data_IF_345341441963
#
_entry.id   IF_345341441963
#
_cell.length_a   1.000
_cell.length_b   1.000
_cell.length_c   1.000
_cell.angle_alpha   90.00
_cell.angle_beta   90.00
_cell.angle_gamma   90.00
#
_symmetry.space_group_name_H-M   'P 1'
#
loop_
_entity.id
_entity.type
_entity.pdbx_description
1 polymer ?
#
# COMPACT_ATOMS: atom_id res chain seq x y z
N UNK A 1 -40.95 -3.82 2.13
CA UNK A 1 -40.39 -2.81 2.62
C UNK A 1 -39.87 -3.12 4.21
N UNK A 2 -38.38 -3.94 4.05
CA UNK A 2 -38.13 -3.83 5.83
C UNK A 2 -37.95 -2.93 6.35
N UNK A 3 -38.45 -2.36 6.72
CA UNK A 3 -38.07 -0.74 7.45
C UNK A 3 -37.31 -1.67 8.93
N UNK A 4 -35.77 -1.80 8.86
CA UNK A 4 -34.78 -1.45 10.17
C UNK A 4 -35.52 -0.72 11.69
N UNK A 5 -35.69 -1.52 12.19
CA UNK A 5 -35.95 -0.99 13.85
C UNK A 5 -34.95 -0.01 13.93
N UNK A 6 -35.80 1.16 14.52
CA UNK A 6 -34.96 2.79 15.41
C UNK A 6 -34.03 2.09 16.57
N UNK A 7 -34.13 1.06 17.04
CA UNK A 7 -33.20 0.30 18.04
C UNK A 7 -31.60 0.52 17.49
N UNK A 8 -32.02 -0.10 16.01
CA UNK A 8 -30.47 -0.10 15.59
C UNK A 8 -29.89 1.49 15.05
N UNK A 9 -30.87 2.05 15.56
CA UNK A 9 -30.54 3.62 14.98
C UNK A 9 -29.95 4.19 16.42
N UNK A 10 -29.83 4.24 17.32
CA UNK A 10 -29.98 4.67 18.81
C UNK A 10 -28.53 3.72 19.51
N UNK A 11 -27.54 3.85 18.29
CA UNK A 11 -26.33 3.85 19.35
C UNK A 11 -25.42 5.39 18.83
N UNK A 12 -26.19 6.05 19.83
CA UNK A 12 -26.38 7.32 19.81
C UNK A 12 -24.98 7.80 20.56
N UNK A 13 -23.85 8.24 18.96
CA UNK A 13 -22.91 9.19 19.65
C UNK A 13 -22.61 9.63 20.89
N UNK A 14 -22.05 8.85 21.94
CA UNK A 14 -21.59 9.39 23.13
C UNK A 14 -20.28 10.90 22.67
N UNK A 15 -20.47 11.80 23.52
CA UNK A 15 -19.71 13.53 23.38
C UNK A 15 -18.48 12.65 22.65
N UNK A 16 -18.32 12.99 21.18
CA UNK A 16 -16.84 13.26 20.63
C UNK A 16 -16.00 13.20 21.53
N UNK A 17 -15.08 12.43 22.21
CA UNK A 17 -13.83 12.87 22.95
C UNK A 17 -12.70 13.61 21.78
N UNK A 18 -12.09 14.72 22.25
CA UNK A 18 -11.12 15.11 21.04
C UNK A 18 -10.39 14.49 21.12
N UNK A 19 -9.61 14.20 20.12
CA UNK A 19 -8.46 13.52 19.67
C UNK A 19 -7.23 13.49 20.69
N UNK A 20 -6.57 13.20 21.69
CA UNK A 20 -5.52 13.49 22.02
C UNK A 20 -4.45 14.04 21.04
N UNK A 21 -3.72 14.97 21.89
CA UNK A 21 -2.40 15.44 21.14
C UNK A 21 -1.31 14.29 20.84
N UNK A 22 -1.11 13.44 21.91
CA UNK A 22 -0.36 11.97 21.15
C UNK A 22 -0.71 11.85 20.35
N UNK A 23 -1.79 10.83 20.19
CA UNK A 23 -2.52 10.11 18.71
C UNK A 23 -2.78 11.19 17.40
N UNK A 24 -2.98 12.47 17.55
CA UNK A 24 -2.85 13.34 16.57
C UNK A 24 -1.46 13.27 16.19
N UNK A 25 0.00 13.31 17.04
CA UNK A 25 0.91 13.43 16.44
C UNK A 25 1.66 12.41 15.52
N UNK A 26 1.08 11.07 16.30
CA UNK A 26 1.31 9.44 15.80
C UNK A 26 0.17 9.70 14.54
N UNK A 27 -0.81 10.36 14.65
CA UNK A 27 -1.94 10.26 13.07
C UNK A 27 -0.74 10.87 12.28
N UNK A 28 -0.40 11.95 12.44
CA UNK A 28 0.29 12.77 11.36
C UNK A 28 1.34 11.90 10.73
N UNK A 29 2.21 11.30 12.00
CA UNK A 29 3.46 11.16 11.04
C UNK A 29 3.55 9.73 10.50
N UNK A 30 2.59 9.20 11.11
CA UNK A 30 1.76 7.89 10.15
C UNK A 30 1.74 8.10 8.74
N UNK A 31 0.93 9.56 8.90
CA UNK A 31 0.03 9.99 7.26
C UNK A 31 0.99 10.43 6.73
N UNK A 32 2.09 11.25 7.08
CA UNK A 32 2.77 11.79 6.34
C UNK A 32 4.03 10.85 5.44
N UNK A 33 3.81 9.79 6.25
CA UNK A 33 5.15 8.43 5.62
C UNK A 33 3.83 7.59 4.65
N UNK A 34 3.07 7.39 4.77
CA UNK A 34 1.56 6.53 3.81
C UNK A 34 1.56 7.47 2.71
N UNK A 35 0.78 9.01 2.93
CA UNK A 35 1.60 9.53 1.71
C UNK A 35 2.33 9.46 0.52
N UNK A 36 3.53 9.60 1.22
CA UNK A 36 5.25 8.78 0.52
C UNK A 36 4.40 7.32 -0.36
N UNK A 37 4.03 6.25 0.41
CA UNK A 37 3.66 5.25 -0.11
C UNK A 37 2.66 4.99 -1.08
N UNK A 38 1.45 6.30 -0.84
CA UNK A 38 0.44 6.11 -1.60
C UNK A 38 0.59 7.20 -3.25
N UNK A 39 1.75 7.54 -2.65
CA UNK A 39 2.15 8.51 -4.78
C UNK A 39 3.23 7.18 -5.14
N UNK A 40 3.85 6.75 -4.61
CA UNK A 40 4.52 5.32 -4.84
C UNK A 40 4.02 4.54 -5.53
N UNK A 41 3.26 3.96 -4.75
CA UNK A 41 1.56 2.89 -5.75
C UNK A 41 1.14 3.63 -6.48
N UNK A 42 0.84 4.99 -6.64
CA UNK A 42 -0.16 5.61 -7.69
C UNK A 42 0.72 5.49 -9.12
N UNK A 43 2.07 5.83 -9.02
CA UNK A 43 2.91 5.77 -10.26
C UNK A 43 2.34 4.49 -10.63
N UNK A 44 2.18 3.42 -10.39
CA UNK A 44 1.75 1.90 -10.66
C UNK A 44 0.76 1.87 -10.75
N UNK A 45 0.12 2.71 -11.31
CA UNK A 45 -1.65 2.29 -11.68
C UNK A 45 -2.05 1.60 -12.80
N UNK A 46 -2.93 0.35 -12.45
CA UNK A 46 -3.16 -0.45 -13.42
C UNK A 46 -3.44 -0.26 -14.97
N UNK A 47 -3.40 1.46 -15.31
CA UNK A 47 -4.13 1.92 -16.54
C UNK A 47 -1.97 2.04 -17.17
N UNK A 48 -1.31 2.54 -16.10
CA UNK A 48 -0.06 2.75 -16.77
C UNK A 48 0.73 1.65 -17.00
N UNK A 49 1.09 0.69 -16.10
CA UNK A 49 1.23 -0.42 -16.12
C UNK A 49 0.72 -1.18 -17.50
N UNK A 50 -0.08 -0.99 -17.51
CA UNK A 50 -1.16 -2.23 -18.68
C UNK A 50 0.00 -0.96 -20.02
N UNK A 51 -0.13 -0.28 -19.97
CA UNK A 51 0.12 0.57 -21.26
C UNK A 51 1.96 0.48 -21.50
N UNK A 52 2.80 0.13 -20.05
CA UNK A 52 4.42 -0.50 -20.28
C UNK A 52 4.45 -1.61 -20.76
N UNK A 53 3.72 -2.19 -20.31
CA UNK A 53 3.62 -3.71 -21.14
C UNK A 53 2.94 -3.74 -22.46
N UNK A 54 2.29 -3.04 -23.31
CA UNK A 54 2.18 -3.02 -24.14
C UNK A 54 3.21 -1.97 -25.40
N UNK A 55 3.48 -1.27 -24.72
CA UNK A 55 4.69 -0.63 -25.10
C UNK A 55 6.03 -0.79 -25.50
N UNK A 56 6.06 -2.09 -24.38
CA UNK A 56 7.41 -2.20 -24.02
C UNK A 56 8.04 -3.40 -24.50
N UNK A 57 6.78 -4.05 -24.86
CA UNK A 57 6.64 -5.58 -25.27
C UNK A 57 5.74 -5.99 -26.44
N UNK A 58 5.04 -4.94 -26.64
CA UNK A 58 4.09 -5.20 -28.08
C UNK A 58 2.77 -6.59 -27.84
N UNK A 59 2.60 -6.48 -26.51
CA UNK A 59 1.94 -7.58 -26.29
C UNK A 59 0.29 -7.63 -26.38
N UNK A 60 -0.74 -7.94 -26.09
CA UNK A 60 -1.73 -7.60 -26.50
C UNK A 60 -3.10 -7.79 -25.31
N UNK A 61 -4.10 -6.72 -24.87
CA UNK A 61 -4.59 -6.66 -23.98
C UNK A 61 -5.20 -7.57 -23.17
N UNK A 62 -5.52 -8.69 -23.69
CA UNK A 62 -6.08 -9.72 -23.52
C UNK A 62 -4.69 -10.95 -22.32
N UNK A 63 -3.73 -10.63 -23.09
CA UNK A 63 -2.61 -10.97 -22.04
C UNK A 63 -2.07 -9.99 -20.98
N UNK A 64 -2.40 -8.96 -21.30
CA UNK A 64 -1.94 -7.80 -19.90
C UNK A 64 -3.21 -8.05 -18.52
N UNK A 65 -4.38 -8.41 -19.39
CA UNK A 65 -5.63 -8.79 -18.51
C UNK A 65 -5.65 -9.86 -17.23
N UNK A 66 -4.77 -11.15 -18.34
CA UNK A 66 -4.74 -12.24 -17.66
C UNK A 66 -3.32 -12.09 -16.51
N UNK A 67 -2.37 -11.61 -17.10
CA UNK A 67 -1.64 -11.06 -16.02
C UNK A 67 -1.75 -10.29 -14.91
N UNK A 68 -3.10 -9.26 -15.28
CA UNK A 68 -3.69 -8.63 -13.42
C UNK A 68 -4.58 -9.28 -13.22
N UNK A 69 -5.25 -10.26 -13.51
CA UNK A 69 -6.06 -11.08 -12.61
C UNK A 69 -4.98 -12.31 -12.15
N UNK A 70 -4.17 -13.08 -12.75
CA UNK A 70 -3.55 -13.59 -11.68
C UNK A 70 -2.54 -12.40 -10.19
N UNK A 71 -2.49 -11.24 -10.54
CA UNK A 71 -1.92 -10.81 -9.86
C UNK A 71 -2.97 -10.47 -8.79
N UNK A 72 -4.29 -10.31 -8.74
CA UNK A 72 -5.27 -10.14 -8.24
C UNK A 72 -5.13 -10.90 -7.30
N UNK A 73 -5.50 -12.30 -7.84
CA UNK A 73 -5.27 -13.51 -7.10
C UNK A 73 -4.18 -13.88 -6.23
N UNK A 74 -2.76 -13.41 -6.29
CA UNK A 74 -1.62 -13.33 -5.80
C UNK A 74 -1.47 -12.53 -4.51
N UNK A 75 -2.16 -11.36 -4.91
CA UNK A 75 -2.76 -9.98 -3.57
C UNK A 75 -3.76 -10.77 -2.44
N UNK A 76 -4.46 -11.28 -2.93
CA UNK A 76 -5.82 -11.92 -2.15
C UNK A 76 -4.73 -13.01 -1.09
N UNK A 77 -4.25 -13.75 -1.96
CA UNK A 77 -3.43 -14.56 -0.83
C UNK A 77 -2.52 -14.44 -0.46
N UNK A 78 -1.89 -13.29 -0.51
CA UNK A 78 -0.77 -12.53 0.01
C UNK A 78 -1.44 -11.90 1.71
N UNK A 79 -2.71 -10.88 1.10
CA UNK A 79 -3.08 -11.14 2.55
C UNK A 79 -3.71 -11.59 3.74
N UNK A 80 -3.80 -13.18 3.39
CA UNK A 80 -3.45 -13.91 4.19
C UNK A 80 -2.14 -14.32 4.84
N UNK A 81 -1.30 -14.41 3.68
CA UNK A 81 0.01 -14.37 4.67
C UNK A 81 0.64 -13.67 5.38
N UNK A 82 -0.26 -12.24 5.24
CA UNK A 82 0.49 -11.46 5.72
C UNK A 82 0.31 -11.18 7.15
N UNK A 83 -0.73 -11.80 7.59
CA UNK A 83 -1.30 -11.97 8.69
C UNK A 83 -0.83 -13.28 10.12
N UNK A 84 -0.08 -14.35 8.99
CA UNK A 84 0.96 -14.86 9.36
C UNK A 84 2.18 -14.71 10.02
N UNK A 85 2.79 -13.65 8.80
CA UNK A 85 3.73 -13.15 8.94
C UNK A 85 3.89 -12.17 9.92
N UNK A 86 2.66 -11.07 10.01
CA UNK A 86 2.98 -10.22 11.14
C UNK A 86 2.75 -10.76 12.21
N UNK A 87 2.31 -11.83 12.73
CA UNK A 87 2.51 -13.18 14.48
C UNK A 87 3.85 -12.87 14.69
N UNK A 88 4.86 -13.39 13.25
CA UNK A 88 5.90 -13.97 13.73
C UNK A 88 7.02 -12.99 13.82
N UNK A 89 7.05 -11.73 13.01
CA UNK A 89 8.11 -10.75 12.92
C UNK A 89 7.27 -9.56 13.29
N UNK A 90 5.75 -8.98 13.38
CA UNK A 90 5.70 -8.04 14.01
C UNK A 90 5.11 -7.22 12.58
N UNK A 91 3.87 -5.88 12.96
CA UNK A 91 3.33 -5.52 11.62
C UNK A 91 4.21 -4.91 11.19
N UNK A 92 4.78 -3.57 11.65
CA UNK A 92 6.16 -2.82 10.61
C UNK A 92 6.83 -3.90 9.87
N UNK A 93 7.58 -4.62 10.84
CA UNK A 93 8.66 -5.79 10.23
C UNK A 93 8.09 -6.20 8.49
N UNK A 94 6.80 -6.70 9.03
CA UNK A 94 6.10 -7.47 7.35
C UNK A 94 5.97 -6.60 6.56
N UNK A 95 5.22 -5.18 6.88
CA UNK A 95 5.40 -4.21 5.83
C UNK A 95 6.93 -4.02 5.18
N UNK A 96 7.83 -3.57 6.15
CA UNK A 96 8.97 -3.34 5.66
C UNK A 96 9.85 -4.74 4.51
N UNK A 97 9.95 -6.01 5.10
CA UNK A 97 10.36 -6.62 4.51
C UNK A 97 9.67 -7.25 3.37
N UNK A 98 8.37 -7.16 3.12
CA UNK A 98 7.93 -7.75 1.97
C UNK A 98 7.88 -6.45 0.99
N UNK A 99 7.63 -5.14 1.46
CA UNK A 99 7.84 -3.91 0.00
C UNK A 99 9.01 -3.46 -0.06
N UNK A 100 10.06 -4.34 0.38
CA UNK A 100 11.75 -4.22 -0.13
C UNK A 100 12.08 -4.86 -1.12
N UNK A 101 11.93 -6.08 -0.80
CA UNK A 101 12.01 -7.10 -2.03
C UNK A 101 10.97 -7.55 -3.15
N UNK A 102 9.74 -6.48 -2.81
CA UNK A 102 8.83 -6.21 -3.90
C UNK A 102 9.37 -5.23 -4.70
N UNK A 103 9.41 -3.90 -3.97
CA UNK A 103 10.39 -2.99 -4.81
C UNK A 103 11.11 -3.05 -5.36
N UNK A 104 12.69 -3.92 -5.50
CA UNK A 104 13.47 -4.57 -6.31
C UNK A 104 12.95 -5.77 -7.35
N UNK A 105 11.81 -6.60 -7.06
CA UNK A 105 11.28 -6.54 -8.53
C UNK A 105 10.74 -5.98 -9.48
N UNK A 106 10.09 -5.04 -8.57
CA UNK A 106 9.37 -3.65 -9.68
C UNK A 106 10.65 -3.01 -10.57
N UNK A 107 11.90 -2.63 -10.06
CA UNK A 107 12.69 -2.10 -10.55
C UNK A 107 13.37 -2.99 -11.82
N UNK A 108 13.71 -4.45 -11.22
CA UNK A 108 14.01 -5.47 -12.44
C UNK A 108 13.23 -5.90 -13.67
N UNK A 109 11.66 -5.44 -13.22
CA UNK A 109 10.62 -5.57 -14.26
C UNK A 109 11.43 -4.47 -15.76
N UNK A 110 11.73 -3.13 -15.18
CA UNK A 110 12.09 -2.53 -16.39
C UNK A 110 13.85 -2.74 -17.19
N UNK A 111 14.00 -4.03 -16.67
CA UNK A 111 15.22 -4.29 -17.38
C UNK A 111 14.55 -5.98 -17.79
N UNK A 112 13.74 -5.89 -18.10
CA UNK A 112 13.36 -7.70 -18.02
C UNK A 112 13.40 -7.50 -19.52
N UNK A 113 14.21 -8.79 -20.23
CA UNK A 113 14.29 -8.61 -21.48
C UNK A 113 13.04 -9.19 -22.63
N UNK A 114 11.96 -10.08 -21.84
CA UNK A 114 11.37 -10.24 -23.01
C UNK A 114 9.66 -9.87 -21.96
N UNK A 115 8.83 -9.91 -22.07
CA UNK A 115 7.43 -10.15 -21.36
C UNK A 115 7.08 -11.23 -20.32
N UNK A 116 7.63 -12.28 -20.69
CA UNK A 116 7.78 -13.72 -20.03
C UNK A 116 8.17 -13.44 -18.05
N UNK A 117 9.43 -12.45 -19.06
CA UNK A 117 10.22 -12.27 -17.23
C UNK A 117 10.08 -11.23 -16.76
N UNK A 118 8.99 -10.54 -17.18
CA UNK A 118 8.74 -9.02 -16.86
C UNK A 118 7.10 -9.35 -16.20
N UNK A 119 6.33 -10.61 -16.86
CA UNK A 119 5.22 -10.98 -15.80
C UNK A 119 5.51 -11.80 -14.47
N UNK A 120 6.96 -12.44 -14.48
CA UNK A 120 7.14 -13.42 -13.47
C UNK A 120 7.78 -12.45 -12.48
N UNK A 121 8.87 -11.47 -12.64
CA UNK A 121 8.90 -10.60 -11.97
C UNK A 121 7.71 -9.43 -11.45
N UNK A 122 6.77 -9.13 -12.11
CA UNK A 122 5.56 -8.43 -11.57
C UNK A 122 4.76 -9.85 -10.67
N UNK A 123 4.53 -10.70 -11.11
CA UNK A 123 3.76 -11.47 -10.19
C UNK A 123 4.60 -12.00 -8.88
N UNK A 124 5.26 -12.00 -8.50
CA UNK A 124 6.45 -12.33 -7.17
C UNK A 124 6.01 -11.13 -6.51
N UNK A 125 6.29 -9.30 -7.28
CA UNK A 125 6.34 -8.07 -6.41
C UNK A 125 4.72 -8.45 -5.93
N UNK A 126 3.52 -8.66 -6.75
CA UNK A 126 2.68 -8.62 -6.44
C UNK A 126 2.03 -9.36 -5.02
N UNK A 127 2.59 -10.66 -5.00
CA UNK A 127 2.20 -11.57 -4.00
C UNK A 127 3.17 -11.40 -2.83
N UNK A 128 3.96 -10.33 -3.15
CA UNK A 128 4.46 -9.17 -1.52
C UNK A 128 3.83 -8.05 -1.17
N UNK A 129 3.91 -7.10 -2.62
CA UNK A 129 3.70 -5.97 -2.60
C UNK A 129 2.40 -5.36 -1.01
N UNK A 130 0.79 -6.03 -1.77
CA UNK A 130 0.05 -5.81 -1.03
C UNK A 130 -0.16 -6.55 0.61
N UNK A 131 0.82 -7.09 1.06
CA UNK A 131 1.29 -8.02 2.50
C UNK A 131 1.07 -6.77 3.47
N UNK A 132 1.21 -5.20 3.32
CA UNK A 132 1.12 -4.20 3.91
C UNK A 132 -0.02 -3.34 4.10
N UNK A 133 -0.84 -4.07 3.40
CA UNK A 133 -2.63 -3.24 3.46
C UNK A 133 -3.08 -3.85 4.56
N UNK A 134 -3.36 -5.42 4.97
CA UNK A 134 -3.80 -5.51 6.39
C UNK A 134 -3.13 -5.15 7.53
N UNK A 135 -1.27 -5.25 7.22
CA UNK A 135 -0.68 -4.98 8.59
C UNK A 135 -0.60 -3.61 8.67
N UNK A 136 -0.99 -2.54 7.99
CA UNK A 136 -0.94 -1.56 7.81
C UNK A 136 -2.17 -0.52 8.69
N UNK A 137 -3.11 -1.24 8.46
CA UNK A 137 -4.71 -1.15 9.13
C UNK A 137 -4.38 -1.62 10.60
N UNK A 138 -4.07 -2.55 10.64
CA UNK A 138 -3.48 -3.03 11.97
C UNK A 138 -2.89 -2.03 13.13
N UNK A 139 -1.47 -2.18 12.35
CA UNK A 139 -0.81 -1.08 13.09
C UNK A 139 -1.47 0.06 13.36
N UNK A 140 -2.20 1.14 12.68
CA UNK A 140 -3.06 2.29 12.96
C UNK A 140 -4.08 2.19 14.04
N UNK A 141 -4.55 0.87 13.95
CA UNK A 141 -5.29 0.79 15.13
C UNK A 141 -4.87 0.35 16.60
N UNK A 142 -3.52 -0.18 16.55
CA UNK A 142 -2.88 -0.28 17.75
C UNK A 142 -2.08 -0.20 18.21
N UNK A 143 -2.20 1.68 17.37
CA UNK A 143 -1.17 2.83 18.24
C UNK A 143 -2.10 3.95 18.41
N UNK A 144 -3.20 3.94 18.66
CA UNK A 144 -4.37 4.62 18.40
C UNK A 144 -5.54 4.33 19.76
N UNK A 145 -6.03 5.20 20.64
CA UNK A 145 -6.59 4.79 21.28
C UNK A 145 -8.28 4.35 20.96
N UNK A 146 -9.18 3.34 21.44
CA UNK A 146 -10.27 2.70 21.03
C UNK A 146 -11.07 3.68 20.28
N UNK A 147 -11.75 4.63 20.54
CA UNK A 147 -12.38 6.07 20.65
C UNK A 147 -11.74 6.61 19.31
N UNK A 148 -10.27 6.74 19.20
CA UNK A 148 -9.70 7.60 18.58
C UNK A 148 -9.45 6.70 16.69
N UNK A 149 -10.07 5.38 16.62
CA UNK A 149 -9.94 4.75 15.53
C UNK A 149 -10.43 5.27 14.20
N UNK A 150 -11.91 5.48 14.33
CA UNK A 150 -12.44 6.36 13.59
C UNK A 150 -11.43 6.87 12.66
N UNK A 151 -11.44 8.43 13.76
CA UNK A 151 -10.56 9.63 13.38
C UNK A 151 -9.25 8.85 12.55
N UNK A 152 -8.68 8.10 12.93
CA UNK A 152 -7.31 7.52 12.31
C UNK A 152 -7.20 7.23 11.13
N UNK A 153 -8.51 6.13 10.89
CA UNK A 153 -8.61 5.43 9.69
C UNK A 153 -8.84 6.26 8.52
N UNK A 154 -9.73 7.46 9.21
CA UNK A 154 -10.18 8.32 7.93
C UNK A 154 -9.03 9.31 7.58
N UNK A 155 -8.30 9.90 8.63
CA UNK A 155 -7.55 10.80 8.19
C UNK A 155 -6.59 9.90 6.94
N UNK A 156 -5.81 8.93 7.76
CA UNK A 156 -5.10 7.81 7.02
C UNK A 156 -5.31 7.26 5.41
N UNK A 157 -6.79 6.87 5.27
CA UNK A 157 -7.52 6.63 3.93
C UNK A 157 -7.15 8.12 3.35
N UNK A 158 -7.62 9.46 3.65
CA UNK A 158 -7.64 10.49 2.82
C UNK A 158 -6.19 10.60 2.47
N UNK A 159 -5.76 10.99 2.99
CA UNK A 159 -4.06 11.01 2.56
C UNK A 159 -3.77 9.72 1.38
N UNK A 160 -4.16 8.46 1.30
CA UNK A 160 -4.13 7.21 0.70
C UNK A 160 -4.90 7.86 -0.54
N UNK A 161 -5.91 8.10 -0.73
CA UNK A 161 -6.92 8.47 -1.52
C UNK A 161 -6.37 9.68 -2.65
N UNK A 162 -5.71 11.20 -1.78
CA UNK A 162 -4.89 12.06 -2.34
C UNK A 162 -3.37 11.82 -2.90
N UNK A 163 -2.89 10.90 -2.33
CA UNK A 163 -1.72 10.47 -2.81
C UNK A 163 -2.07 9.50 -4.53
N UNK A 164 -2.69 8.45 -4.19
CA UNK A 164 -3.37 8.00 -5.52
C UNK A 164 -4.44 8.84 -6.62
N UNK A 165 -4.53 9.93 -6.44
CA UNK A 165 -5.14 10.82 -7.34
C UNK A 165 -4.33 11.34 -8.55
N UNK A 166 -3.26 12.01 -7.69
CA UNK A 166 -2.28 12.84 -8.23
C UNK A 166 -1.00 12.13 -8.95
N UNK A 167 -0.87 11.26 -8.10
CA UNK A 167 0.15 10.25 -8.77
C UNK A 167 0.62 9.68 -10.30
N UNK A 168 -0.73 9.39 -10.90
CA UNK A 168 -0.68 9.07 -11.80
C UNK A 168 -0.25 10.11 -13.19
N UNK A 169 -1.21 11.28 -12.87
CA UNK A 169 -0.62 11.96 -13.69
C UNK A 169 1.02 12.57 -13.90
N UNK A 170 1.81 12.35 -12.56
CA UNK A 170 3.48 12.67 -12.78
C UNK A 170 3.94 11.62 -13.21
N UNK A 171 3.52 10.64 -12.91
CA UNK A 171 4.00 9.14 -13.59
C UNK A 171 3.46 9.45 -15.16
N UNK A 172 2.70 9.45 -15.41
CA UNK A 172 2.70 9.67 -17.55
C UNK A 172 3.94 11.11 -17.58
N UNK A 173 3.61 11.96 -16.81
CA UNK A 173 4.75 13.07 -17.11
C UNK A 173 6.01 12.49 -17.21
N UNK A 174 6.66 11.70 -16.16
CA UNK A 174 7.92 10.85 -16.52
C UNK A 174 8.08 9.76 -17.60
N UNK A 175 6.86 9.15 -18.02
CA UNK A 175 6.68 8.54 -18.91
C UNK A 175 7.40 9.38 -20.56
N UNK A 176 6.74 10.01 -20.11
CA UNK A 176 7.33 11.23 -21.68
C UNK A 176 8.38 11.84 -21.50
N UNK A 177 8.76 12.64 -20.46
CA UNK A 177 9.95 13.51 -20.10
C UNK A 177 11.04 12.63 -19.89
N UNK A 178 10.89 11.29 -19.42
CA UNK A 178 12.47 10.60 -19.13
C UNK A 178 12.43 9.60 -20.26
N UNK A 179 11.76 8.46 -19.41
CA UNK A 179 11.81 7.30 -19.81
C UNK A 179 10.50 6.23 -19.41
N UNK A 180 9.73 5.65 -20.57
CA UNK A 180 8.39 4.68 -20.16
C UNK A 180 9.11 4.01 -19.29
N UNK A 181 10.08 3.74 -18.62
CA UNK A 181 10.36 2.53 -17.49
C UNK A 181 10.52 3.79 -15.91
N UNK A 182 10.82 4.61 -15.99
CA UNK A 182 10.73 6.50 -15.24
C UNK A 182 10.28 5.75 -13.68
N UNK A 183 8.39 5.49 -13.98
CA UNK A 183 7.88 5.48 -12.82
C UNK A 183 8.18 3.94 -12.34
N UNK A 184 8.79 3.13 -12.89
CA UNK A 184 8.98 2.01 -12.20
C UNK A 184 10.04 2.07 -11.19
N UNK A 185 11.35 2.54 -11.37
CA UNK A 185 12.30 2.84 -10.28
C UNK A 185 12.24 4.13 -9.85
N UNK A 186 11.63 5.34 -10.39
CA UNK A 186 11.13 6.10 -9.19
C UNK A 186 10.32 5.74 -7.96
N UNK A 187 9.43 5.06 -8.27
CA UNK A 187 8.41 4.29 -6.99
C UNK A 187 8.86 3.42 -6.80
N UNK A 188 9.61 2.27 -7.04
CA UNK A 188 10.47 1.37 -6.48
C UNK A 188 11.26 2.18 -5.37
N UNK A 189 12.26 3.71 -5.69
CA UNK A 189 12.90 4.38 -4.93
C UNK A 189 12.38 4.41 -3.88
N UNK A 190 11.11 5.57 -4.17
CA UNK A 190 10.00 5.97 -3.28
C UNK A 190 9.80 5.15 -2.13
N UNK A 191 9.23 4.16 -3.00
CA UNK A 191 8.61 2.73 -1.43
C UNK A 191 9.93 2.29 -0.55
N UNK A 192 10.79 2.13 -1.09
CA UNK A 192 12.24 1.53 -0.37
C UNK A 192 12.75 2.87 0.91
N UNK A 193 12.47 4.24 0.61
CA UNK A 193 12.56 5.18 1.11
C UNK A 193 11.97 4.99 2.50
N UNK A 194 10.66 5.10 1.77
CA UNK A 194 9.10 5.01 2.47
C UNK A 194 9.55 3.65 3.77
N UNK A 195 10.14 2.41 3.18
CA UNK A 195 10.02 1.39 4.18
C UNK A 195 10.86 1.64 5.46
N UNK A 196 12.30 2.23 4.65
CA UNK A 196 13.48 2.83 6.12
C UNK A 196 12.85 4.12 7.02
N UNK A 197 12.26 4.76 6.18
CA UNK A 197 11.49 5.64 7.35
C UNK A 197 10.83 5.06 8.23
N UNK A 198 9.59 4.68 8.21
CA UNK A 198 8.85 3.94 8.85
C UNK A 198 9.87 3.21 9.67
N UNK A 199 10.42 1.87 9.01
CA UNK A 199 11.10 0.94 10.25
C UNK A 199 12.00 1.75 11.64
N UNK A 200 12.74 3.15 10.75
CA UNK A 200 13.86 3.54 11.73
C UNK A 200 12.80 4.57 13.20
N UNK A 201 11.61 4.80 11.97
CA UNK A 201 10.74 6.00 13.09
C UNK A 201 9.91 4.91 13.99
N UNK A 202 9.66 3.45 14.07
CA UNK A 202 7.98 2.71 14.44
C UNK A 202 8.87 1.27 15.05
N UNK A 203 10.17 1.03 14.66
CA UNK A 203 10.63 -0.22 14.95
C UNK A 203 11.01 -0.04 16.58
N UNK A 204 10.76 0.56 17.66
CA UNK A 204 10.83 0.74 19.11
C UNK A 204 9.60 1.18 19.43
N UNK A 205 7.99 1.53 18.50
CA UNK A 205 7.34 1.16 18.71
C UNK A 205 6.33 0.01 18.47
N UNK A 206 6.53 -0.92 19.38
CA UNK A 206 5.61 -2.61 19.32
C UNK A 206 4.26 -2.30 19.70
N UNK A 207 2.97 -2.45 19.26
CA UNK A 207 2.01 -2.63 19.69
C UNK A 207 1.53 -3.30 20.77
N UNK A 208 0.87 -3.07 21.82
CA UNK A 208 0.50 -4.18 22.79
C UNK A 208 0.47 -5.23 22.49
N UNK A 209 -0.25 -5.55 21.37
CA UNK A 209 -0.39 -7.05 20.74
C UNK A 209 0.88 -7.85 20.80
N UNK A 210 2.22 -7.30 20.20
CA UNK A 210 3.12 -7.71 20.06
C UNK A 210 4.28 -7.21 21.25
N UNK A 211 3.85 -7.08 22.80
CA UNK A 211 4.22 -7.71 23.69
C UNK A 211 3.81 -8.50 24.59
N UNK A 212 4.38 -9.71 23.76
CA UNK A 212 3.76 -10.64 24.85
C UNK A 212 5.20 -10.12 26.19
#
# INVERSE_FOLDING_TARGET
ALALSSAAETGAAGPRRPVSPESKKIIWKISGLFAIDSIAGGFLGSALLSYFFFERFAVSAALIGGLFFAARVLNALSHLGAAWLAERIGLVNTMVFTHIPSSVLLAAVGFAPNFWVAAILFLLREGLVEMDVPTRQSYVMAVVGPAERTYASGVTHLVRVGGWAVAPSFAGWLMQAASLGAPLFIGAGMKIAYDLLLWRAFRKLKPPEERG
#
